data_IF_869702238997
#
_entry.id   IF_869702238997
#
_cell.length_a   1.000
_cell.length_b   1.000
_cell.length_c   1.000
_cell.angle_alpha   90.00
_cell.angle_beta   90.00
_cell.angle_gamma   90.00
#
_symmetry.space_group_name_H-M   'P 1'
#
loop_
_entity.id
_entity.type
_entity.pdbx_description
1 polymer ?
#
# COMPACT_ATOMS: atom_id res chain seq x y z
N UNK A 1 13.39 -9.88 28.52
CA UNK A 1 12.41 -9.23 29.04
C UNK A 1 12.00 -7.67 28.83
N UNK A 2 12.51 -6.68 29.02
CA UNK A 2 11.87 -5.30 27.68
C UNK A 2 10.64 -5.37 26.75
N UNK A 3 11.01 -6.35 26.11
CA UNK A 3 10.60 -6.46 24.73
C UNK A 3 8.83 -6.44 24.52
N UNK A 4 8.47 -7.15 25.53
CA UNK A 4 7.16 -7.47 25.69
C UNK A 4 6.20 -6.34 26.00
N UNK A 5 6.44 -5.44 26.90
CA UNK A 5 5.94 -4.29 27.23
C UNK A 5 5.80 -3.30 26.32
N UNK A 6 7.16 -3.34 25.46
CA UNK A 6 7.07 -2.14 24.43
C UNK A 6 5.98 -2.82 23.36
N UNK A 7 6.42 -3.90 23.17
CA UNK A 7 5.58 -4.52 21.55
C UNK A 7 3.92 -4.25 21.86
N UNK A 8 3.55 -4.77 23.23
CA UNK A 8 2.59 -3.95 24.05
C UNK A 8 1.49 -2.53 23.86
N UNK A 9 2.87 -1.86 24.21
CA UNK A 9 2.83 -0.50 23.98
C UNK A 9 2.57 0.22 22.51
N UNK A 10 3.28 -0.65 21.44
CA UNK A 10 3.36 -0.60 20.07
C UNK A 10 1.64 -0.88 19.50
N UNK A 11 1.56 -1.89 20.17
CA UNK A 11 -0.17 -2.39 19.18
C UNK A 11 -1.15 -1.80 20.03
N UNK A 12 -1.13 -1.48 21.18
CA UNK A 12 -1.69 -0.56 21.62
C UNK A 12 -2.36 0.95 21.02
N UNK A 13 -0.57 1.89 20.91
CA UNK A 13 -0.68 3.04 20.40
C UNK A 13 -1.45 2.69 18.97
N UNK A 14 -1.09 1.96 18.20
CA UNK A 14 -1.46 1.56 16.76
C UNK A 14 -2.63 1.37 16.63
N UNK A 15 -3.42 0.50 17.72
CA UNK A 15 -4.82 0.32 17.56
C UNK A 15 -5.50 1.56 17.63
N UNK A 16 -5.14 2.42 19.18
CA UNK A 16 -6.04 3.81 19.41
C UNK A 16 -5.64 4.76 18.24
N UNK A 17 -4.79 4.71 17.89
CA UNK A 17 -4.55 6.00 16.46
C UNK A 17 -5.33 5.37 15.50
N UNK A 18 -5.61 3.92 15.17
CA UNK A 18 -6.38 3.16 14.08
C UNK A 18 -7.74 3.73 14.45
N UNK A 19 -8.65 3.61 15.51
CA UNK A 19 -9.69 3.92 15.91
C UNK A 19 -9.97 5.59 15.95
N UNK A 20 -9.29 6.32 16.31
CA UNK A 20 -9.62 7.45 16.45
C UNK A 20 -9.22 8.18 14.67
N UNK A 21 -8.43 7.77 14.13
CA UNK A 21 -8.68 7.77 12.43
C UNK A 21 -10.05 7.67 11.99
N UNK A 22 -10.31 6.36 12.16
CA UNK A 22 -11.78 5.57 11.53
C UNK A 22 -12.61 6.86 11.74
N UNK A 23 -12.64 7.42 13.28
CA UNK A 23 -13.57 8.35 13.87
C UNK A 23 -13.56 9.81 12.84
N UNK A 24 -12.07 10.14 12.66
CA UNK A 24 -11.88 11.07 11.94
C UNK A 24 -12.06 11.19 10.07
N UNK A 25 -12.63 10.29 9.87
CA UNK A 25 -12.96 9.12 8.54
C UNK A 25 -11.46 9.42 7.75
N UNK A 26 -10.67 9.07 8.63
CA UNK A 26 -9.27 9.03 7.56
C UNK A 26 -9.28 8.21 6.66
N UNK A 27 -9.03 7.79 5.41
CA UNK A 27 -8.98 6.60 4.19
C UNK A 27 -7.91 5.86 4.53
N UNK A 28 -8.05 4.97 5.11
CA UNK A 28 -7.12 3.55 4.99
C UNK A 28 -6.61 3.31 6.22
N UNK A 29 -7.89 4.15 7.62
CA UNK A 29 -7.67 4.48 8.98
C UNK A 29 -6.53 2.68 9.11
N UNK A 30 -7.13 1.69 9.30
CA UNK A 30 -5.96 0.84 9.94
C UNK A 30 -4.67 0.55 9.82
N UNK A 31 -4.38 1.04 8.38
CA UNK A 31 -2.98 1.06 8.25
C UNK A 31 -2.29 2.42 8.21
N UNK A 32 -3.07 3.24 8.36
CA UNK A 32 -2.37 4.92 8.31
C UNK A 32 -2.11 5.60 9.94
N UNK A 33 -3.30 4.41 10.41
CA UNK A 33 -3.16 4.79 12.37
C UNK A 33 -2.62 3.82 13.07
N UNK A 34 -1.97 2.51 12.22
CA UNK A 34 -1.44 1.82 12.74
C UNK A 34 0.18 2.53 12.59
N UNK A 35 0.57 2.68 10.88
CA UNK A 35 2.18 3.61 11.14
C UNK A 35 1.65 4.21 12.14
N UNK A 36 0.85 5.62 12.15
CA UNK A 36 1.64 6.78 13.13
C UNK A 36 1.52 6.26 14.05
N UNK A 37 0.63 5.44 14.75
CA UNK A 37 0.72 5.02 15.92
C UNK A 37 1.56 4.28 16.77
N UNK A 38 2.08 3.33 15.57
CA UNK A 38 3.33 2.75 15.73
C UNK A 38 4.58 3.79 15.73
N UNK A 39 4.70 4.92 15.09
CA UNK A 39 6.02 5.73 14.92
C UNK A 39 5.51 7.05 16.38
N UNK A 40 4.47 7.29 16.94
CA UNK A 40 3.93 7.91 17.62
C UNK A 40 4.99 7.44 19.04
N UNK A 41 4.50 6.20 19.32
CA UNK A 41 4.63 5.23 20.19
C UNK A 41 6.28 4.91 20.47
N UNK A 42 6.90 4.61 19.63
CA UNK A 42 8.52 4.46 19.39
C UNK A 42 9.00 5.86 18.92
N UNK A 43 8.73 7.07 18.95
CA UNK A 43 9.56 8.05 18.95
C UNK A 43 9.06 8.73 20.38
N UNK A 44 7.60 8.53 21.10
CA UNK A 44 7.28 9.31 21.99
C UNK A 44 7.81 8.69 23.33
N UNK A 45 8.46 7.07 23.67
CA UNK A 45 8.88 6.42 24.22
C UNK A 45 10.89 5.95 24.36
N UNK A 46 10.95 6.25 22.87
CA UNK A 46 12.63 5.95 22.79
C UNK A 46 12.37 4.64 22.51
N UNK A 47 11.80 3.92 21.85
CA UNK A 47 11.27 2.60 21.62
C UNK A 47 12.14 2.09 20.19
N UNK A 48 12.73 1.05 20.73
CA UNK A 48 13.09 0.22 18.91
C UNK A 48 12.52 -1.01 18.93
N UNK A 49 11.05 -1.11 19.06
CA UNK A 49 10.68 -2.97 19.04
C UNK A 49 10.94 -3.33 18.06
N UNK A 50 11.51 -4.13 17.58
CA UNK A 50 11.66 -5.50 16.98
C UNK A 50 10.07 -6.40 16.77
N UNK A 51 9.22 -6.44 15.72
CA UNK A 51 8.21 -7.38 15.80
C UNK A 51 8.56 -8.85 15.37
N UNK A 52 8.37 -9.56 16.31
CA UNK A 52 8.61 -11.19 15.86
C UNK A 52 8.01 -11.57 14.85
N UNK A 53 8.86 -12.12 13.71
CA UNK A 53 8.40 -12.49 12.38
C UNK A 53 7.05 -13.38 12.56
N UNK A 54 6.95 -14.55 13.25
CA UNK A 54 5.93 -15.06 13.48
C UNK A 54 4.59 -14.20 13.74
N UNK A 55 5.02 -13.36 14.27
CA UNK A 55 3.69 -12.34 14.42
C UNK A 55 3.39 -11.14 12.36
N UNK A 56 4.38 -11.15 12.19
CA UNK A 56 4.35 -10.60 10.86
C UNK A 56 3.70 -11.89 9.59
N UNK A 57 4.25 -13.08 9.77
CA UNK A 57 3.77 -14.00 9.27
C UNK A 57 1.98 -14.07 9.30
N UNK A 58 1.74 -14.56 10.82
CA UNK A 58 0.14 -14.60 10.94
C UNK A 58 -0.34 -13.10 10.60
N UNK A 59 0.26 -12.29 10.66
CA UNK A 59 -0.80 -10.81 9.84
C UNK A 59 -0.71 -10.72 8.44
N UNK A 60 0.11 -11.47 7.69
CA UNK A 60 0.30 -11.40 5.90
C UNK A 60 -0.68 -12.48 6.13
N UNK A 61 -0.73 -14.05 6.51
CA UNK A 61 -1.89 -14.93 6.54
C UNK A 61 -3.12 -14.41 6.87
N UNK A 62 -3.23 -13.80 7.62
CA UNK A 62 -4.67 -13.20 8.02
C UNK A 62 -5.46 -11.88 7.30
N UNK A 63 -4.52 -11.58 6.50
CA UNK A 63 -4.61 -10.22 5.68
C UNK A 63 -4.75 -10.72 4.03
N UNK A 64 -3.84 -11.27 4.01
CA UNK A 64 -4.23 -12.57 2.84
C UNK A 64 -5.34 -13.61 2.55
N UNK A 65 -5.81 -14.36 3.83
CA UNK A 65 -6.84 -15.13 3.50
C UNK A 65 -7.95 -14.21 3.36
N UNK A 66 -8.35 -12.64 4.38
CA UNK A 66 -9.19 -11.73 4.20
C UNK A 66 -9.44 -11.20 2.91
N UNK A 67 -8.35 -10.87 2.15
CA UNK A 67 -8.36 -10.39 0.69
C UNK A 67 -8.72 -11.60 -0.07
N UNK A 68 -8.34 -12.77 0.13
CA UNK A 68 -8.56 -13.93 -0.41
C UNK A 68 -9.98 -14.36 -0.79
N UNK A 69 -10.72 -14.35 0.64
CA UNK A 69 -12.06 -14.37 0.91
C UNK A 69 -12.77 -13.73 0.16
N UNK A 70 -12.60 -12.36 -0.16
CA UNK A 70 -13.34 -11.69 -1.27
C UNK A 70 -13.80 -11.99 -2.64
N UNK A 71 -13.05 -13.01 -3.21
CA UNK A 71 -12.93 -13.82 -4.50
C UNK A 71 -14.11 -14.35 -4.44
N UNK A 72 -15.23 -13.94 -5.27
CA UNK A 72 -16.72 -14.71 -5.72
C UNK A 72 -15.75 -15.96 -6.75
N UNK A 73 -16.64 -17.17 -6.98
CA UNK A 73 -16.64 -17.88 -8.27
C UNK A 73 -16.42 -17.22 -9.07
N UNK A 74 -17.98 -16.26 -9.39
CA UNK A 74 -18.65 -15.55 -10.73
C UNK A 74 -17.00 -14.09 -11.44
N UNK A 75 -16.18 -14.31 -10.37
CA UNK A 75 -15.18 -13.42 -10.37
C UNK A 75 -13.96 -13.99 -11.20
N UNK A 76 -14.22 -15.38 -11.58
CA UNK A 76 -13.41 -16.35 -11.99
C UNK A 76 -13.87 -16.35 -13.43
N UNK A 77 -15.17 -16.62 -13.67
CA UNK A 77 -15.98 -16.48 -15.22
C UNK A 77 -15.70 -15.47 -15.64
N UNK A 78 -15.53 -14.10 -15.14
CA UNK A 78 -15.21 -12.67 -15.98
C UNK A 78 -14.13 -12.21 -15.83
N UNK A 79 -13.00 -13.17 -15.18
CA UNK A 79 -11.32 -13.27 -15.15
C UNK A 79 -10.99 -13.11 -16.67
N UNK A 80 -11.30 -14.47 -17.42
CA UNK A 80 -11.09 -14.36 -19.05
C UNK A 80 -11.37 -13.56 -19.92
N UNK A 81 -12.26 -12.71 -19.42
CA UNK A 81 -12.51 -11.80 -20.25
C UNK A 81 -11.61 -9.76 -19.88
N UNK A 82 -11.40 -9.62 -18.59
CA UNK A 82 -10.57 -8.69 -18.41
C UNK A 82 -9.08 -9.64 -18.13
N UNK A 83 -8.36 -10.41 -19.20
CA UNK A 83 -6.90 -11.24 -18.86
C UNK A 83 -6.10 -10.44 -19.87
N UNK A 84 -6.27 -10.17 -21.48
CA UNK A 84 -5.83 -9.33 -22.11
C UNK A 84 -5.87 -7.90 -21.65
N UNK A 85 -6.44 -6.80 -21.13
CA UNK A 85 -6.27 -5.57 -20.51
C UNK A 85 -6.12 -5.65 -19.31
N UNK A 86 -6.22 -6.70 -18.40
CA UNK A 86 -5.62 -6.33 -16.98
C UNK A 86 -4.21 -6.93 -17.28
N UNK A 87 -3.83 -7.93 -17.96
CA UNK A 87 -2.19 -8.09 -17.93
C UNK A 87 -1.38 -6.85 -18.61
N UNK A 88 -1.95 -6.74 -19.55
CA UNK A 88 -1.34 -5.01 -20.29
C UNK A 88 -1.27 -4.11 -19.21
N UNK A 89 -2.22 -3.79 -18.48
CA UNK A 89 -2.46 -2.94 -17.18
C UNK A 89 -1.56 -3.12 -16.25
N UNK A 90 -1.39 -4.43 -15.83
CA UNK A 90 0.18 -5.07 -15.05
C UNK A 90 1.32 -4.80 -15.23
N UNK A 91 1.61 -5.40 -16.58
CA UNK A 91 2.74 -5.18 -17.11
C UNK A 91 2.83 -3.37 -17.42
N UNK A 92 2.24 -2.65 -17.23
CA UNK A 92 2.34 -1.46 -17.55
C UNK A 92 2.84 -0.57 -16.26
N UNK A 93 1.80 -0.71 -15.31
CA UNK A 93 2.59 -0.34 -13.89
C UNK A 93 3.78 -1.21 -13.40
N UNK A 94 4.00 -1.95 -13.47
CA UNK A 94 5.37 -3.33 -13.35
C UNK A 94 6.78 -2.56 -13.81
N UNK A 95 6.00 -2.18 -15.39
CA UNK A 95 7.50 -1.11 -16.16
C UNK A 95 7.68 0.07 -15.94
N UNK A 96 6.32 0.64 -15.60
CA UNK A 96 6.58 2.42 -14.83
C UNK A 96 7.75 2.31 -13.38
N UNK A 97 6.64 0.93 -12.37
CA UNK A 97 7.69 1.02 -11.58
C UNK A 97 8.98 0.92 -11.30
N UNK A 98 9.71 -0.64 -12.52
CA UNK A 98 11.20 -0.44 -12.46
C UNK A 98 11.47 0.59 -13.16
N UNK A 99 10.91 1.15 -14.33
CA UNK A 99 11.85 2.03 -14.73
C UNK A 99 11.64 3.42 -13.70
N UNK A 100 10.83 4.01 -13.05
CA UNK A 100 11.13 5.00 -11.50
C UNK A 100 12.28 4.72 -10.63
N UNK A 101 12.10 3.19 -9.93
CA UNK A 101 12.84 2.59 -9.67
C UNK A 101 14.32 2.58 -10.13
N UNK A 102 14.53 2.61 -11.09
CA UNK A 102 16.19 2.63 -11.94
C UNK A 102 16.56 4.29 -11.88
N UNK A 103 15.47 4.88 -12.13
CA UNK A 103 15.85 6.55 -12.18
C UNK A 103 16.55 6.61 -11.40
N UNK A 104 15.47 6.81 -9.56
CA UNK A 104 15.92 6.57 -8.47
C UNK A 104 17.18 5.93 -8.19
N UNK A 105 17.66 5.09 -7.96
CA UNK A 105 18.50 4.22 -8.39
C UNK A 105 20.13 4.95 -9.01
N UNK A 106 20.08 5.55 -10.18
CA UNK A 106 20.73 6.17 -11.16
C UNK A 106 21.01 7.88 -10.77
N UNK A 107 19.99 8.14 -10.08
CA UNK A 107 19.99 9.92 -9.34
C UNK A 107 20.59 9.63 -8.13
N UNK A 108 20.95 8.75 -7.53
CA UNK A 108 21.57 8.52 -5.94
C UNK A 108 20.21 9.02 -5.14
N UNK A 109 19.36 9.11 -5.33
CA UNK A 109 18.11 9.02 -4.17
C UNK A 109 17.83 8.40 -3.29
N UNK A 110 17.89 7.09 -3.60
CA UNK A 110 17.77 6.07 -3.17
C UNK A 110 18.76 4.87 -3.24
N UNK A 111 19.37 4.09 -2.26
CA UNK A 111 19.68 2.37 -2.61
C UNK A 111 18.68 1.97 -3.88
N UNK A 112 20.19 1.12 -4.46
CA UNK A 112 18.89 0.49 -5.93
C UNK A 112 17.83 -0.48 -5.34
N UNK A 113 17.65 -1.16 -4.49
CA UNK A 113 17.15 -2.42 -3.92
C UNK A 113 15.98 -1.00 -3.14
N UNK A 114 16.07 -0.23 -2.34
CA UNK A 114 15.07 -0.34 -1.78
C UNK A 114 14.54 1.17 -2.92
N UNK A 115 15.15 1.50 -3.68
CA UNK A 115 14.41 2.47 -5.00
C UNK A 115 13.28 1.21 -6.03
N UNK A 116 14.07 0.45 -6.02
CA UNK A 116 13.09 -0.49 -6.37
C UNK A 116 11.48 -1.17 -5.85
N UNK A 117 11.95 -1.51 -4.07
CA UNK A 117 11.50 -2.04 -3.24
C UNK A 117 10.35 -0.96 -3.27
N UNK A 118 10.62 0.46 -2.88
CA UNK A 118 9.75 1.08 -2.70
C UNK A 118 8.93 1.95 -3.86
N UNK A 119 8.86 1.77 -5.13
CA UNK A 119 8.52 2.57 -6.53
C UNK A 119 7.36 0.93 -7.05
N UNK A 120 8.22 -0.33 -6.87
CA UNK A 120 7.72 -1.37 -7.91
C UNK A 120 6.25 -1.66 -7.05
N UNK A 121 5.31 -1.70 -7.44
CA UNK A 121 3.96 -2.18 -7.43
C UNK A 121 3.83 -3.40 -6.51
N UNK A 122 3.34 -4.02 -5.67
CA UNK A 122 3.31 -5.07 -5.01
C UNK A 122 2.53 -4.85 -3.81
N UNK A 123 2.86 -5.89 -3.01
CA UNK A 123 2.21 -5.90 -1.42
C UNK A 123 3.22 -5.77 -0.71
N UNK A 124 2.63 -4.39 0.25
CA UNK A 124 3.22 -3.46 0.73
C UNK A 124 4.11 -4.06 2.33
N UNK A 125 3.32 -5.21 2.62
CA UNK A 125 3.76 -6.35 3.62
C UNK A 125 5.02 -6.64 3.35
N UNK A 126 4.98 -7.31 1.99
CA UNK A 126 6.28 -8.03 1.41
C UNK A 126 7.56 -7.37 1.16
N UNK A 127 7.18 -5.96 0.08
CA UNK A 127 8.35 -4.93 -0.21
C UNK A 127 8.67 -4.55 1.27
N UNK A 128 7.93 -4.30 2.49
CA UNK A 128 8.77 -3.54 3.35
C UNK A 128 9.83 -5.41 4.21
N UNK A 129 9.23 -6.29 3.75
CA UNK A 129 9.79 -7.24 4.98
C UNK A 129 11.42 -8.02 3.97
N UNK A 130 10.94 -7.78 2.56
CA UNK A 130 12.12 -7.96 1.61
C UNK A 130 13.11 -7.23 1.80
N UNK A 131 12.74 -5.60 2.04
CA UNK A 131 13.73 -4.75 2.30
C UNK A 131 14.50 -4.84 3.54
N UNK A 132 13.65 -5.44 4.53
CA UNK A 132 14.35 -5.61 6.16
C UNK A 132 15.12 -6.56 5.53
N UNK A 133 15.10 -7.68 5.40
CA UNK A 133 15.85 -8.84 5.26
C UNK A 133 16.85 -8.38 4.13
N UNK A 134 17.43 -7.30 3.18
CA UNK A 134 18.43 -6.90 2.72
C UNK A 134 18.80 -5.96 3.33
N UNK A 135 18.70 -5.70 4.82
CA UNK A 135 19.14 -4.76 5.01
C UNK A 135 18.99 -3.52 5.25
N UNK A 136 17.59 -2.96 4.91
CA UNK A 136 17.44 -1.43 4.02
C UNK A 136 16.31 -1.08 5.20
N UNK A 137 15.91 0.14 5.32
CA UNK A 137 15.03 0.88 5.93
C UNK A 137 13.46 0.57 5.53
N UNK A 138 13.08 -0.50 6.09
CA UNK A 138 11.41 -0.63 6.11
C UNK A 138 10.46 0.46 6.16
N UNK A 139 11.09 1.57 6.65
CA UNK A 139 9.76 2.77 6.98
C UNK A 139 10.11 3.50 5.64
N UNK A 140 11.37 3.59 4.93
CA UNK A 140 11.25 4.35 3.93
C UNK A 140 10.66 3.70 2.77
N UNK A 141 10.25 2.29 2.79
CA UNK A 141 9.86 1.64 1.76
C UNK A 141 8.03 1.51 1.85
N UNK A 142 7.85 1.74 3.51
CA UNK A 142 6.59 1.98 3.79
C UNK A 142 5.89 3.15 3.57
N UNK A 143 6.74 4.04 3.62
CA UNK A 143 6.65 5.20 3.31
C UNK A 143 5.92 5.80 2.30
N UNK A 144 6.93 5.16 1.23
CA UNK A 144 6.68 5.43 -0.22
C UNK A 144 5.56 4.91 -0.33
N UNK A 145 5.54 4.00 -0.22
CA UNK A 145 4.24 2.90 -0.37
C UNK A 145 2.46 3.74 0.58
N UNK A 146 3.09 4.44 1.09
CA UNK A 146 1.71 5.40 2.04
C UNK A 146 1.49 5.88 1.10
N UNK A 147 2.31 6.99 0.69
CA UNK A 147 1.88 8.02 -0.39
C UNK A 147 1.42 7.70 -1.86
N UNK A 148 1.92 6.63 -2.27
CA UNK A 148 1.15 5.68 -3.18
C UNK A 148 -0.08 5.93 -3.01
N UNK A 149 -0.67 5.18 -1.92
CA UNK A 149 -2.08 4.73 -1.21
C UNK A 149 -2.75 6.01 -1.42
N UNK A 150 -2.32 7.06 -0.63
CA UNK A 150 -3.06 8.25 -0.41
C UNK A 150 -3.32 9.09 -1.90
N UNK A 151 -2.00 8.89 -2.64
CA UNK A 151 -2.27 9.55 -4.00
C UNK A 151 -3.07 9.24 -4.86
N UNK A 152 -3.08 7.82 -5.16
CA UNK A 152 -4.34 6.86 -5.58
C UNK A 152 -5.73 7.10 -5.05
N UNK A 153 -5.84 7.44 -4.14
CA UNK A 153 -7.15 7.35 -3.00
C UNK A 153 -7.58 9.07 -3.55
N UNK A 154 -6.74 9.79 -3.42
CA UNK A 154 -7.13 11.50 -3.31
C UNK A 154 -7.45 11.54 -5.21
N UNK A 155 -6.56 10.77 -6.28
CA UNK A 155 -6.71 11.28 -7.67
C UNK A 155 -7.94 10.49 -7.83
N UNK A 156 -8.18 9.47 -7.15
CA UNK A 156 -9.57 8.54 -7.92
C UNK A 156 -10.33 9.43 -8.37
N UNK A 157 -11.46 10.39 -6.98
CA UNK A 157 -12.50 11.11 -7.59
C UNK A 157 -12.26 12.18 -9.63
N UNK A 158 -10.96 12.59 -9.18
CA UNK A 158 -10.49 13.47 -10.20
C UNK A 158 -10.57 12.88 -11.49
N UNK A 159 -9.82 11.38 -11.51
CA UNK A 159 -9.81 10.68 -12.64
C UNK A 159 -11.28 9.89 -13.24
N UNK A 160 -11.80 9.56 -11.81
CA UNK A 160 -13.56 9.30 -12.85
C UNK A 160 -14.30 10.60 -13.09
N UNK A 161 -13.43 11.60 -12.68
CA UNK A 161 -14.54 12.80 -12.89
C UNK A 161 -14.52 12.67 -14.27
N UNK A 162 -12.91 13.22 -14.41
CA UNK A 162 -12.16 13.27 -15.91
C UNK A 162 -12.75 12.13 -16.92
N UNK A 163 -12.54 10.79 -16.51
CA UNK A 163 -13.37 9.50 -17.33
C UNK A 163 -14.28 9.63 -17.76
N UNK A 164 -15.62 10.24 -16.82
CA UNK A 164 -16.81 10.21 -17.06
C UNK A 164 -17.56 11.13 -18.21
N UNK A 165 -16.41 12.90 -18.09
CA UNK A 165 -16.30 13.71 -18.71
C UNK A 165 -16.06 13.47 -20.06
N UNK A 166 -14.80 12.61 -20.38
CA UNK A 166 -14.44 12.34 -21.71
C UNK A 166 -15.54 11.58 -22.52
N UNK A 167 -15.98 10.27 -21.48
CA UNK A 167 -16.52 8.92 -21.63
C UNK A 167 -17.80 9.70 -22.72
N UNK A 168 -18.71 10.68 -21.97
CA UNK A 168 -19.55 11.54 -22.35
C UNK A 168 -19.73 12.28 -23.74
N UNK A 169 -18.29 12.53 -23.84
CA UNK A 169 -17.69 13.43 -25.01
C UNK A 169 -17.83 12.31 -26.11
N UNK A 170 -17.05 11.15 -25.86
CA UNK A 170 -16.78 10.49 -27.20
C UNK A 170 -18.00 9.35 -27.70
N UNK A 171 -19.05 8.73 -26.43
CA UNK A 171 -19.76 7.89 -26.51
C UNK A 171 -21.11 8.00 -26.84
N UNK A 172 -21.89 9.29 -26.03
CA UNK A 172 -22.73 9.98 -26.01
C UNK A 172 -22.06 11.11 -27.32
N UNK A 173 -22.83 10.78 -28.52
CA UNK A 173 -22.24 11.56 -29.48
C UNK A 173 -23.84 12.55 -29.36
N UNK A 174 -23.53 14.13 -29.95
CA UNK A 174 -24.80 14.85 -30.08
C UNK A 174 -25.52 13.90 -31.28
N UNK A 175 -26.77 13.46 -30.93
CA UNK A 175 -27.30 12.84 -31.38
C UNK A 175 -28.78 14.56 -31.31
N UNK A 176 -28.44 15.72 -32.26
CA UNK A 176 -28.97 16.58 -32.13
C UNK A 176 -31.44 16.34 -32.45
N UNK A 177 -31.87 17.27 -32.67
CA UNK A 177 -31.37 18.52 -32.76
C UNK A 177 -31.63 19.80 -31.72
#
# INVERSE_FOLDING_TARGET
MTELPALLAVIAGSAAAALIFRWCRIPLWPITGGLVGAAAVNLGFGLAVQVPDLIVLFAQLLVGTAIGATIAPDTFAQFRRFLAPGTLAVGAVLAAGVLFGWMFAVLGILDPAEAMLSLMPGGVGEMVTAGVALGHDGAVIIGAHMVRLFTVLLSLPLVLWAAVRIQRRWVTGQDGP
#
